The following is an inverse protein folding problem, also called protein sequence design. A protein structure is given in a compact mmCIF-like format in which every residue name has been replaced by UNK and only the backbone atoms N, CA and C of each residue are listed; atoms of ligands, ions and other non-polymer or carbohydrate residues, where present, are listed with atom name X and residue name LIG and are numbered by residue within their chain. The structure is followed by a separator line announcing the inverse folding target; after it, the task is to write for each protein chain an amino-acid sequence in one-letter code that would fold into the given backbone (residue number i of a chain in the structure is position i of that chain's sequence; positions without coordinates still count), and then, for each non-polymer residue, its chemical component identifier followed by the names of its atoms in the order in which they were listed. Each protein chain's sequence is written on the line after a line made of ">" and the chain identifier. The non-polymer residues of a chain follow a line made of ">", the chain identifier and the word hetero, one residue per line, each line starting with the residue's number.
data_IF_489689407475
#
_entry.id   IF_489689407475
#
_cell.length_a   1.000
_cell.length_b   1.000
_cell.length_c   1.000
_cell.angle_alpha   90.00
_cell.angle_beta   90.00
_cell.angle_gamma   90.00
#
_symmetry.space_group_name_H-M   'P 1'
#
loop_
_entity.id
_entity.type
_entity.pdbx_description
1 polymer ?
#
# COMPACT_ATOMS: atom_id res chain seq x y z
N UNK A 1 -4.06 -5.95 -1.98
CA UNK A 1 -4.59 -5.85 -0.87
C UNK A 1 -6.08 -5.17 -1.19
N UNK A 2 -6.88 -5.96 -0.49
CA UNK A 2 -8.12 -6.05 -0.94
C UNK A 2 -8.98 -5.50 0.61
N UNK A 3 -8.83 -5.03 1.03
CA UNK A 3 -10.06 -4.50 1.67
C UNK A 3 -11.70 -4.36 1.17
N UNK A 4 -12.52 -5.35 1.39
CA UNK A 4 -13.90 -5.54 0.63
C UNK A 4 -14.53 -4.71 1.74
N UNK A 5 -14.66 -4.72 2.36
CA UNK A 5 -15.58 -3.64 3.61
C UNK A 5 -15.46 -2.08 3.01
N UNK A 6 -16.44 -1.86 2.48
CA UNK A 6 -17.40 -0.55 2.04
C UNK A 6 -17.44 0.65 3.08
N UNK A 7 -16.60 1.08 3.46
CA UNK A 7 -16.76 2.40 4.71
C UNK A 7 -17.65 3.43 3.70
N UNK A 8 -18.74 3.71 4.51
CA UNK A 8 -19.72 4.83 4.80
C UNK A 8 -18.75 6.36 4.87
N UNK A 9 -17.64 5.56 5.75
CA UNK A 9 -17.23 7.26 6.79
C UNK A 9 -16.51 7.65 5.97
N UNK A 10 -16.40 9.08 5.90
CA UNK A 10 -14.94 10.07 5.42
C UNK A 10 -13.80 9.87 5.97
N UNK A 11 -13.78 9.27 7.46
CA UNK A 11 -12.74 8.62 8.46
C UNK A 11 -12.22 7.15 8.67
N UNK A 12 -11.21 7.48 8.35
CA UNK A 12 -10.62 5.77 8.34
C UNK A 12 -10.27 5.33 10.13
N UNK A 13 -10.18 4.88 10.33
CA UNK A 13 -10.42 4.18 11.94
C UNK A 13 -9.48 2.51 12.04
N UNK A 14 -8.54 2.61 13.28
CA UNK A 14 -8.15 1.66 13.08
C UNK A 14 -7.68 1.05 14.18
N UNK A 15 -7.64 -0.07 15.15
CA UNK A 15 -7.41 -0.30 16.16
C UNK A 15 -5.60 -0.75 16.29
N UNK A 16 -4.68 -0.04 16.62
CA UNK A 16 -3.27 -0.49 16.81
C UNK A 16 -3.02 -1.07 18.21
N UNK A 17 -2.76 -2.22 17.91
CA UNK A 17 -2.32 -3.18 18.92
C UNK A 17 -1.02 -3.22 19.13
N UNK A 18 -0.56 -3.53 20.15
CA UNK A 18 0.48 -4.23 20.21
C UNK A 18 1.03 -5.48 20.45
N UNK A 19 1.95 -5.72 19.32
CA UNK A 19 2.21 -7.25 19.63
C UNK A 19 3.09 -8.05 20.70
N UNK A 20 2.56 -8.63 21.68
CA UNK A 20 3.47 -9.17 22.61
C UNK A 20 3.14 -10.89 22.71
N UNK A 21 4.79 -10.77 23.07
CA UNK A 21 5.23 -12.76 23.19
C UNK A 21 4.10 -12.92 24.55
N UNK A 22 3.27 -14.26 24.25
CA UNK A 22 2.77 -14.79 24.99
C UNK A 22 4.03 -15.23 26.38
N UNK A 23 3.72 -14.45 27.62
CA UNK A 23 4.36 -14.70 28.81
C UNK A 23 4.37 -16.16 29.48
N UNK A 24 5.15 -16.68 29.95
CA UNK A 24 4.68 -18.33 30.49
C UNK A 24 4.29 -17.48 31.79
N UNK A 25 3.83 -18.38 32.21
CA UNK A 25 2.96 -18.58 33.43
C UNK A 25 3.83 -18.82 34.72
N UNK A 26 3.48 -18.00 35.80
CA UNK A 26 4.82 -17.98 36.96
C UNK A 26 4.33 -19.18 37.99
N UNK A 27 5.35 -20.44 38.02
CA UNK A 27 4.99 -21.55 39.30
C UNK A 27 4.60 -20.48 40.77
N UNK A 28 3.83 -20.45 41.24
CA UNK A 28 3.63 -20.07 42.42
C UNK A 28 3.14 -21.15 43.78
N UNK A 29 3.43 -20.83 45.00
CA UNK A 29 2.91 -21.76 46.23
C UNK A 29 1.76 -21.04 46.90
N UNK A 30 1.39 -22.84 47.31
CA UNK A 30 0.22 -22.48 47.44
C UNK A 30 -0.61 -21.62 48.08
N UNK A 31 0.02 -20.82 49.16
CA UNK A 31 -0.67 -19.85 49.49
C UNK A 31 0.28 -18.13 49.20
N UNK A 32 1.00 -18.26 48.13
CA UNK A 32 1.26 -16.66 47.57
C UNK A 32 0.01 -16.15 47.01
N UNK A 33 0.35 -15.21 46.55
CA UNK A 33 -0.97 -14.35 45.86
C UNK A 33 -0.30 -14.57 44.48
N UNK A 34 -1.64 -14.53 43.29
CA UNK A 34 -1.00 -14.53 41.82
C UNK A 34 -0.61 -13.45 41.41
N UNK A 35 0.53 -12.92 40.60
CA UNK A 35 0.97 -11.83 40.09
C UNK A 35 0.37 -11.04 39.34
N UNK A 36 -0.50 -10.64 39.27
CA UNK A 36 -1.19 -9.36 38.22
C UNK A 36 -0.32 -8.75 37.27
N UNK A 37 -0.79 -9.34 35.91
CA UNK A 37 -0.04 -8.95 34.69
C UNK A 37 -1.07 -7.69 34.03
N UNK A 38 -0.20 -7.04 33.74
CA UNK A 38 -1.37 -5.77 32.81
C UNK A 38 -1.61 -6.20 30.87
N UNK A 39 -2.62 -5.96 30.77
CA UNK A 39 -2.65 -6.28 28.92
C UNK A 39 -2.07 -5.27 28.58
N UNK A 40 -1.08 -4.65 27.59
CA UNK A 40 -1.32 -3.74 26.73
C UNK A 40 -2.79 -3.64 26.00
N UNK A 41 -2.74 -2.30 26.22
CA UNK A 41 -3.97 -1.19 25.53
C UNK A 41 -3.76 -1.39 24.30
N UNK A 42 -5.05 -1.05 24.01
CA UNK A 42 -5.11 -0.58 22.47
C UNK A 42 -5.23 0.89 22.02
N UNK A 43 -4.32 1.66 21.07
CA UNK A 43 -4.32 2.87 20.61
C UNK A 43 -5.48 3.08 19.59
N UNK A 44 -5.99 3.72 19.20
CA UNK A 44 -6.97 4.59 18.11
C UNK A 44 -6.23 5.13 17.20
N UNK A 45 -5.93 4.82 15.90
CA UNK A 45 -5.59 5.12 14.42
C UNK A 45 -6.14 6.32 13.75
N UNK A 46 -6.35 7.37 13.96
CA UNK A 46 -7.38 7.89 13.04
C UNK A 46 -7.13 9.03 12.00
N UNK A 47 -7.67 8.85 10.33
CA UNK A 47 -6.85 9.75 9.58
C UNK A 47 -8.13 10.12 8.47
N UNK A 48 -8.15 10.96 8.02
CA UNK A 48 -9.32 11.16 6.91
C UNK A 48 -9.32 11.00 5.23
N UNK A 49 -9.88 9.99 4.72
CA UNK A 49 -9.63 9.37 3.59
C UNK A 49 -9.48 10.29 2.25
N UNK A 50 -8.51 10.07 2.04
CA UNK A 50 -8.73 11.36 0.56
C UNK A 50 -9.64 11.02 -0.59
N UNK A 51 -10.29 12.17 -0.86
CA UNK A 51 -10.82 11.96 -2.52
C UNK A 51 -10.28 11.69 -3.54
N UNK A 52 -9.73 10.49 -4.22
CA UNK A 52 -9.67 10.25 -5.23
C UNK A 52 -10.54 10.21 -6.66
N UNK A 53 -10.39 10.88 -7.83
CA UNK A 53 -11.09 11.08 -8.90
C UNK A 53 -9.78 11.24 -10.06
N UNK A 54 -10.55 10.59 -11.37
CA UNK A 54 -9.98 10.47 -12.70
C UNK A 54 -11.08 11.41 -13.22
N UNK A 55 -11.04 12.13 -14.43
CA UNK A 55 -11.96 12.90 -15.40
C UNK A 55 -11.00 12.29 -16.79
N UNK A 56 -12.29 12.05 -17.82
CA UNK A 56 -11.87 11.97 -18.92
C UNK A 56 -12.69 12.87 -20.19
N UNK A 57 -12.25 14.22 -19.85
CA UNK A 57 -12.95 14.95 -20.57
C UNK A 57 -13.09 14.68 -22.48
N UNK A 58 -14.51 14.30 -23.11
CA UNK A 58 -14.29 14.32 -24.36
C UNK A 58 -14.62 15.71 -24.98
N UNK A 59 -13.31 16.09 -25.90
CA UNK A 59 -13.29 17.03 -26.51
C UNK A 59 -13.93 17.25 -27.72
N UNK A 60 -14.40 18.17 -28.41
CA UNK A 60 -15.37 18.15 -29.79
C UNK A 60 -14.48 17.42 -30.70
N UNK A 61 -13.56 17.60 -30.58
CA UNK A 61 -12.54 16.48 -31.88
C UNK A 61 -13.10 15.39 -31.52
N UNK A 62 -13.05 14.90 -30.43
CA UNK A 62 -13.04 13.28 -30.50
C UNK A 62 -15.29 13.03 -30.82
N UNK A 63 -15.34 13.87 -30.20
CA UNK A 63 -16.73 13.77 -30.69
C UNK A 63 -17.61 13.81 -32.44
N UNK A 64 -16.77 14.54 -32.66
CA UNK A 64 -16.11 14.83 -34.40
C UNK A 64 -15.81 13.55 -34.91
N UNK A 65 -15.12 12.79 -34.50
CA UNK A 65 -14.59 11.16 -34.99
C UNK A 65 -15.68 10.49 -34.74
N UNK A 66 -16.20 10.63 -33.53
CA UNK A 66 -17.20 9.48 -33.25
C UNK A 66 -18.69 9.77 -33.89
N UNK A 67 -18.59 10.66 -34.42
CA UNK A 67 -19.92 11.07 -35.46
C UNK A 67 -19.26 10.99 -37.03
N UNK A 68 -18.16 10.75 -37.05
CA UNK A 68 -17.89 10.52 -38.53
C UNK A 68 -17.93 8.74 -38.91
N UNK A 69 -17.30 8.42 -37.40
CA UNK A 69 -17.38 6.77 -37.41
C UNK A 69 -19.18 6.38 -37.64
N UNK A 70 -19.97 7.11 -37.17
CA UNK A 70 -21.76 6.93 -36.86
C UNK A 70 -22.11 6.58 -38.57
N UNK A 71 -21.83 8.04 -39.23
CA UNK A 71 -22.17 8.53 -40.20
C UNK A 71 -21.62 8.09 -41.43
N UNK A 72 -20.10 6.48 -41.29
CA UNK A 72 -19.60 6.44 -42.70
C UNK A 72 -20.81 5.14 -42.89
N UNK A 73 -21.37 4.95 -44.30
CA UNK A 73 -22.22 4.38 -44.74
C UNK A 73 -21.34 3.03 -45.00
N UNK A 74 -19.97 2.64 -45.11
CA UNK A 74 -18.93 1.39 -45.31
C UNK A 74 -19.17 0.89 -44.70
N UNK A 75 -19.78 1.24 -43.19
CA UNK A 75 -19.40 0.11 -41.61
C UNK A 75 -21.21 -0.12 -42.00
N UNK A 76 -21.01 -1.54 -41.25
CA UNK A 76 -22.50 -2.14 -40.63
C UNK A 76 -22.98 -1.23 -39.43
N UNK A 77 -24.10 -1.30 -39.07
CA UNK A 77 -24.76 -0.84 -37.85
C UNK A 77 -23.68 -1.66 -36.53
N UNK A 78 -23.94 -2.80 -36.85
CA UNK A 78 -22.91 -3.72 -35.34
C UNK A 78 -21.59 -3.01 -35.45
N UNK A 79 -20.80 -2.80 -36.35
CA UNK A 79 -19.33 -2.47 -36.27
C UNK A 79 -19.45 -0.90 -35.86
N UNK A 80 -20.27 -0.01 -36.39
CA UNK A 80 -20.43 0.91 -35.61
C UNK A 80 -20.29 1.24 -34.23
N UNK A 81 -21.65 0.10 -33.68
CA UNK A 81 -21.98 0.14 -32.35
C UNK A 81 -21.39 -0.40 -31.26
N UNK A 82 -20.03 -1.33 -31.88
CA UNK A 82 -19.12 -1.82 -31.08
C UNK A 82 -17.94 -1.13 -31.02
N UNK A 83 -17.70 -0.27 -32.41
CA UNK A 83 -16.43 0.98 -32.56
C UNK A 83 -16.60 1.51 -31.22
N UNK A 84 -18.16 2.81 -31.44
CA UNK A 84 -18.41 3.05 -30.16
C UNK A 84 -18.55 2.99 -29.14
N UNK A 85 -18.67 1.80 -28.41
CA UNK A 85 -19.04 0.96 -27.34
C UNK A 85 -17.64 0.66 -27.04
N UNK A 86 -16.88 0.50 -27.77
CA UNK A 86 -14.97 0.16 -27.05
C UNK A 86 -14.52 1.50 -26.70
N UNK A 87 -14.40 2.45 -27.32
CA UNK A 87 -13.98 4.28 -27.56
C UNK A 87 -14.59 3.99 -25.68
N UNK A 88 -15.86 4.58 -25.30
CA UNK A 88 -16.36 4.83 -24.32
C UNK A 88 -16.53 3.85 -23.01
N UNK A 89 -16.24 2.44 -23.33
CA UNK A 89 -15.98 1.09 -22.22
C UNK A 89 -14.59 1.68 -21.96
N UNK A 90 -13.43 1.87 -22.61
CA UNK A 90 -11.62 1.99 -22.76
C UNK A 90 -12.07 3.29 -21.24
N UNK A 91 -12.47 4.22 -21.97
CA UNK A 91 -12.26 5.42 -21.15
C UNK A 91 -12.60 5.11 -19.88
N UNK A 92 -14.05 4.68 -18.89
CA UNK A 92 -14.69 4.20 -18.35
C UNK A 92 -13.52 3.63 -17.42
N UNK A 93 -13.39 2.29 -18.27
CA UNK A 93 -12.26 1.45 -18.03
C UNK A 93 -11.22 2.05 -16.99
N UNK A 94 -10.17 2.42 -17.76
CA UNK A 94 -8.95 3.48 -17.53
C UNK A 94 -9.05 4.47 -16.20
N UNK A 95 -10.35 5.17 -16.09
CA UNK A 95 -11.07 5.93 -14.98
C UNK A 95 -11.25 4.81 -13.63
N UNK A 96 -11.79 3.75 -13.33
CA UNK A 96 -11.71 3.02 -12.92
C UNK A 96 -10.13 2.39 -12.42
N UNK A 97 -9.25 1.81 -13.23
CA UNK A 97 -8.16 1.65 -12.99
C UNK A 97 -6.86 2.17 -12.56
N UNK A 98 -7.27 3.81 -13.14
CA UNK A 98 -6.64 4.77 -12.62
C UNK A 98 -6.77 5.17 -10.73
N UNK A 99 -7.58 4.88 -10.68
CA UNK A 99 -8.49 4.95 -9.57
C UNK A 99 -7.87 3.72 -7.95
N UNK A 100 -7.67 2.63 -8.91
CA UNK A 100 -6.87 1.51 -8.29
C UNK A 100 -5.39 1.82 -7.91
N UNK A 101 -4.72 1.89 -8.99
CA UNK A 101 -3.57 2.56 -9.30
C UNK A 101 -2.79 3.13 -7.91
N UNK A 102 -3.79 4.34 -7.87
CA UNK A 102 -3.48 5.21 -6.38
C UNK A 102 -3.43 4.36 -5.54
N UNK A 103 -4.59 3.75 -5.01
CA UNK A 103 -4.16 2.45 -3.93
C UNK A 103 -2.91 1.46 -3.86
N UNK A 104 -2.63 1.02 -5.01
CA UNK A 104 -1.59 0.46 -4.80
C UNK A 104 -0.47 1.45 -4.49
N UNK A 105 -0.44 2.13 -5.45
CA UNK A 105 0.64 3.29 -4.97
C UNK A 105 1.05 3.86 -3.82
N UNK A 106 -0.15 4.38 -3.03
CA UNK A 106 0.14 4.56 -1.30
C UNK A 106 0.78 3.18 -0.54
N UNK A 107 0.45 1.98 -0.96
CA UNK A 107 0.89 0.86 -0.28
C UNK A 107 2.10 0.72 -0.44
N UNK A 108 2.74 0.67 -1.84
CA UNK A 108 3.85 0.45 -2.10
C UNK A 108 4.90 1.63 -1.66
N UNK A 109 4.50 3.24 -1.82
CA UNK A 109 5.10 4.41 -1.22
C UNK A 109 5.09 3.99 0.36
N UNK A 110 4.41 3.64 0.92
CA UNK A 110 4.62 3.23 2.80
C UNK A 110 5.10 2.36 2.90
N UNK A 111 5.62 1.13 2.37
CA UNK A 111 6.64 0.42 2.24
C UNK A 111 7.91 0.69 2.27
N UNK A 112 8.42 1.59 1.18
CA UNK A 112 9.66 1.79 0.62
C UNK A 112 9.89 3.59 1.37
N UNK A 113 8.78 4.06 1.91
CA UNK A 113 8.82 5.19 2.89
C UNK A 113 8.65 5.27 4.48
N UNK A 114 9.34 3.66 5.06
CA UNK A 114 9.04 3.79 6.27
C UNK A 114 7.66 4.11 7.21
N UNK A 115 7.00 3.44 6.11
CA UNK A 115 5.16 3.89 7.03
C UNK A 115 4.89 4.83 6.34
N UNK A 116 5.30 5.90 5.86
CA UNK A 116 4.85 7.50 5.43
C UNK A 116 4.48 7.56 4.04
N UNK A 117 3.37 7.61 3.48
CA UNK A 117 2.59 7.99 2.28
C UNK A 117 2.59 9.59 2.03
N UNK A 118 3.27 9.98 1.27
CA UNK A 118 2.97 11.29 1.22
C UNK A 118 2.90 11.80 -0.34
N UNK A 119 1.77 12.71 -0.48
CA UNK A 119 1.82 13.11 -2.18
C UNK A 119 1.81 14.72 -2.06
N UNK A 120 2.81 15.07 -3.34
CA UNK A 120 3.17 16.44 -3.26
C UNK A 120 2.99 16.76 -4.49
N UNK A 121 1.94 18.08 -4.97
CA UNK A 121 1.80 18.23 -5.80
C UNK A 121 2.75 18.50 -7.01
N UNK A 122 4.06 18.99 -6.62
CA UNK A 122 5.08 18.86 -7.63
C UNK A 122 6.00 17.96 -8.14
N UNK A 123 5.70 17.17 -7.29
CA UNK A 123 6.55 15.52 -7.42
C UNK A 123 5.97 14.33 -7.96
N UNK A 124 4.77 13.83 -7.29
CA UNK A 124 3.56 12.71 -8.03
C UNK A 124 2.31 13.28 -7.62
N UNK A 125 1.79 14.31 -7.58
CA UNK A 125 0.47 14.45 -7.64
C UNK A 125 0.21 15.85 -7.91
N UNK A 126 0.25 16.08 -9.44
CA UNK A 126 0.22 17.34 -10.34
C UNK A 126 -1.37 17.34 -10.25
N UNK A 127 -1.42 18.88 -10.34
CA UNK A 127 -3.08 19.22 -9.95
C UNK A 127 -3.84 19.18 -8.34
N UNK A 128 -3.03 17.82 -7.57
CA UNK A 128 -3.91 17.56 -6.84
C UNK A 128 -3.52 18.45 -5.09
N UNK A 129 -3.90 17.77 -4.37
CA UNK A 129 -3.73 18.74 -2.80
C UNK A 129 -2.02 18.03 -2.52
N UNK A 130 -1.34 18.57 -1.07
CA UNK A 130 -0.84 17.95 -0.09
C UNK A 130 -1.12 17.15 0.52
N UNK A 131 -1.07 15.95 0.31
CA UNK A 131 -1.28 14.93 1.42
C UNK A 131 -0.55 13.53 2.07
N UNK A 132 -0.30 14.01 3.36
CA UNK A 132 0.20 12.66 3.69
C UNK A 132 -0.15 12.20 4.97
N UNK A 133 0.39 10.80 4.88
CA UNK A 133 -0.33 9.42 5.73
C UNK A 133 0.96 8.67 6.38
N UNK A 134 1.19 9.15 7.51
CA UNK A 134 2.07 8.20 8.49
C UNK A 134 0.99 7.03 9.09
N UNK A 135 1.58 5.82 9.06
CA UNK A 135 1.08 4.82 9.25
C UNK A 135 1.87 4.40 10.95
N UNK A 136 2.41 5.09 11.38
CA UNK A 136 3.18 5.24 12.29
C UNK A 136 3.75 3.57 12.67
N UNK A 137 4.83 3.28 11.49
CA UNK A 137 5.71 2.61 11.52
C UNK A 137 7.06 2.50 12.77
N UNK A 138 6.71 1.63 13.57
CA UNK A 138 8.05 1.75 15.06
C UNK A 138 8.97 1.82 14.88
N UNK A 139 9.94 2.15 15.17
CA UNK A 139 11.15 2.55 14.68
C UNK A 139 12.31 1.34 14.66
N UNK A 140 11.73 0.58 15.58
CA UNK A 140 12.11 -0.91 16.02
C UNK A 140 12.50 -1.75 14.54
N UNK A 141 11.32 -0.81 13.72
CA UNK A 141 11.18 -2.38 12.34
C UNK A 141 11.64 -1.39 10.55
N UNK A 142 12.33 -0.37 11.50
CA UNK A 142 13.18 0.54 10.65
C UNK A 142 14.29 0.29 10.55
N UNK A 143 15.08 -0.92 9.53
CA UNK A 143 16.30 -1.55 9.54
C UNK A 143 16.85 -1.05 8.06
N UNK A 144 18.00 -0.51 8.18
CA UNK A 144 18.48 -0.06 7.46
C UNK A 144 20.23 -0.79 7.08
N UNK A 145 20.90 -1.49 6.25
CA UNK A 145 21.89 -1.96 6.34
C UNK A 145 23.13 -1.36 6.48
N UNK A 146 24.26 -1.16 7.18
CA UNK A 146 25.20 -0.70 7.10
C UNK A 146 26.14 -0.68 5.92
N UNK A 147 26.00 -1.23 5.22
CA UNK A 147 27.09 -1.44 3.73
C UNK A 147 26.16 -1.68 2.38
N UNK A 148 25.71 -1.02 1.46
CA UNK A 148 24.89 -1.22 0.03
C UNK A 148 25.35 -2.65 -0.42
N UNK A 149 24.51 -3.06 -0.85
CA UNK A 149 23.99 -4.60 -1.26
C UNK A 149 24.74 -4.89 -2.68
N UNK A 150 26.04 -5.01 -2.34
CA UNK A 150 26.86 -5.09 -4.18
C UNK A 150 28.12 -6.14 -3.92
N UNK A 151 28.66 -6.46 -5.10
CA UNK A 151 29.72 -7.63 -5.07
C UNK A 151 31.13 -7.18 -4.59
N UNK A 152 31.33 -5.73 -4.54
CA UNK A 152 32.15 -5.97 -3.88
C UNK A 152 32.22 -5.52 -2.44
N UNK A 153 30.89 -5.11 -1.74
CA UNK A 153 30.90 -5.53 -0.11
C UNK A 153 30.80 -6.87 -0.12
N UNK A 154 30.24 -7.73 -0.38
CA UNK A 154 30.05 -8.90 -0.32
C UNK A 154 31.33 -10.35 -0.70
N UNK A 155 32.02 -9.50 -1.40
CA UNK A 155 33.46 -10.54 -1.87
C UNK A 155 34.41 -10.04 -0.38
N UNK A 156 34.49 -8.38 0.09
CA UNK A 156 34.81 -8.58 0.94
C UNK A 156 34.61 -8.86 2.24
N UNK A 157 33.96 -9.80 2.24
CA UNK A 157 32.94 -10.07 3.61
C UNK A 157 32.62 -9.47 4.56
N UNK A 158 31.99 -8.12 3.98
CA UNK A 158 31.73 -7.01 4.69
C UNK A 158 30.27 -7.10 5.35
N UNK A 159 29.68 -8.01 4.09
CA UNK A 159 28.57 -8.38 4.41
C UNK A 159 27.69 -9.36 3.42
N UNK A 160 27.03 -10.54 4.17
CA UNK A 160 25.84 -11.54 3.15
C UNK A 160 24.59 -10.87 3.55
N UNK A 161 24.30 -10.86 2.43
CA UNK A 161 22.86 -10.16 2.07
C UNK A 161 21.78 -11.86 3.38
N UNK A 162 22.36 -12.80 3.01
CA UNK A 162 21.71 -13.66 3.66
C UNK A 162 21.68 -14.12 4.89
N UNK A 163 22.79 -13.87 5.13
CA UNK A 163 22.79 -13.49 6.83
C UNK A 163 22.41 -12.39 7.17
N UNK A 164 22.02 -11.51 7.16
CA UNK A 164 21.63 -10.40 7.34
C UNK A 164 19.69 -10.31 6.81
N UNK A 165 19.25 -10.70 6.13
CA UNK A 165 18.30 -11.49 6.24
C UNK A 165 17.73 -12.26 7.17
N UNK A 166 18.47 -13.78 7.46
CA UNK A 166 18.63 -14.94 8.29
C UNK A 166 18.83 -14.34 9.83
N UNK A 167 19.05 -13.01 9.74
CA UNK A 167 19.38 -11.90 11.26
C UNK A 167 17.86 -11.64 11.75
N UNK A 168 17.77 -10.79 10.58
CA UNK A 168 16.06 -10.08 10.41
C UNK A 168 14.95 -10.99 11.13
N UNK A 169 14.93 -12.15 9.97
CA UNK A 169 13.61 -13.55 10.52
C UNK A 169 14.13 -13.82 12.27
N UNK A 170 15.39 -14.08 12.44
CA UNK A 170 15.40 -14.66 13.74
C UNK A 170 14.71 -13.21 14.76
N UNK A 171 15.26 -11.94 14.00
CA UNK A 171 15.00 -10.85 15.23
C UNK A 171 13.58 -11.11 15.33
N UNK A 172 12.79 -11.15 14.60
CA UNK A 172 11.05 -10.94 13.82
C UNK A 172 10.74 -12.21 14.90
N UNK A 173 11.22 -13.33 14.75
CA UNK A 173 10.51 -14.44 15.52
C UNK A 173 10.80 -14.45 16.77
N UNK A 174 11.56 -13.63 17.61
CA UNK A 174 11.79 -13.34 18.57
C UNK A 174 11.27 -12.50 19.42
N UNK A 175 10.46 -11.34 18.67
CA UNK A 175 9.32 -10.45 19.00
C UNK A 175 8.13 -11.33 18.73
N UNK A 176 8.05 -12.79 17.88
CA UNK A 176 6.87 -13.28 17.79
C UNK A 176 6.24 -12.86 16.34
N UNK A 177 6.98 -12.37 15.39
CA UNK A 177 5.79 -12.10 14.24
C UNK A 177 6.57 -13.07 13.29
N UNK A 178 5.84 -13.93 12.41
CA UNK A 178 6.42 -14.67 11.32
C UNK A 178 6.91 -14.21 10.46
N UNK A 179 7.73 -13.99 9.62
CA UNK A 179 7.92 -13.49 8.27
C UNK A 179 7.54 -14.10 7.30
N UNK A 180 6.56 -13.73 6.28
CA UNK A 180 5.95 -14.14 5.39
C UNK A 180 6.79 -14.39 4.17
N UNK A 181 7.04 -13.09 3.64
CA UNK A 181 7.18 -12.67 1.62
C UNK A 181 8.34 -11.39 2.24
N UNK A 182 9.41 -11.73 1.15
CA UNK A 182 9.90 -10.47 1.27
C UNK A 182 9.66 -9.77 0.01
N UNK A 183 9.89 -8.83 -0.24
CA UNK A 183 9.77 -7.66 -1.63
C UNK A 183 11.10 -6.91 -1.84
N UNK A 184 11.14 -7.14 -3.10
CA UNK A 184 12.38 -6.33 -3.38
C UNK A 184 12.06 -5.70 -5.09
N UNK A 185 13.14 -5.00 -5.15
CA UNK A 185 13.18 -3.89 -6.49
C UNK A 185 13.70 -4.83 -7.25
N UNK A 186 13.95 -5.14 -8.69
CA UNK A 186 14.38 -5.62 -9.47
C UNK A 186 15.38 -5.23 -10.33
N UNK A 187 16.29 -3.93 -9.73
CA UNK A 187 17.17 -3.06 -10.26
C UNK A 187 18.78 -3.48 -9.85
#
# INVERSE_FOLDING_TARGET
>A
FTTNTPQMSLTAEALVGKYNLRIMATLIGDESPTPMRRSDGFDVWTKEIPRVGHKFPMYARDYRKLMEVYENPRLSESAKVKQIEKTLTHDMKDAYLGCKDVMDFIALMAFSNWGVAQFVPEINNPGGRKYEVDYQMPETNKLVSAFLWNSANTKAGKLSPVLMLSAICSDLRNRGIEPGEILMSQD
#
